data_IF_729342390421
#
_entry.id   IF_729342390421
#
_cell.length_a   1.000
_cell.length_b   1.000
_cell.length_c   1.000
_cell.angle_alpha   90.00
_cell.angle_beta   90.00
_cell.angle_gamma   90.00
#
_symmetry.space_group_name_H-M   'P 1'
#
loop_
_entity.id
_entity.type
_entity.pdbx_description
1 polymer ?
#
# COMPACT_ATOMS: atom_id res chain seq x y z
N UNK A 1 5.26 -13.50 10.32
CA UNK A 1 5.66 -12.04 10.22
C UNK A 1 4.30 -10.96 9.69
N UNK A 2 4.59 -11.66 8.21
CA UNK A 2 3.72 -11.19 7.23
C UNK A 2 2.08 -11.82 7.59
N UNK A 3 1.93 -12.88 7.74
CA UNK A 3 0.21 -13.23 7.96
C UNK A 3 -0.06 -12.83 9.41
N UNK A 4 0.77 -12.62 10.53
CA UNK A 4 -0.09 -11.74 11.12
C UNK A 4 -0.27 -10.22 11.29
N UNK A 5 0.04 -9.95 9.92
CA UNK A 5 -0.64 -8.68 9.82
C UNK A 5 -1.55 -8.92 8.38
N UNK A 6 -1.90 -10.31 8.42
CA UNK A 6 -3.66 -10.37 7.83
C UNK A 6 -3.39 -11.01 6.32
N UNK A 7 -2.07 -11.32 5.81
CA UNK A 7 -2.21 -11.72 4.25
C UNK A 7 -2.23 -13.14 4.48
N UNK A 8 -3.02 -13.67 3.47
CA UNK A 8 -3.29 -14.90 3.45
C UNK A 8 -2.25 -15.39 2.41
N UNK A 9 -1.84 -17.02 2.22
CA UNK A 9 -1.19 -17.61 1.67
C UNK A 9 -1.15 -17.16 0.48
N UNK A 10 -1.99 -16.89 -0.28
CA UNK A 10 -2.92 -16.54 -1.73
C UNK A 10 -2.01 -15.26 -1.83
N UNK A 11 -2.11 -14.47 -0.99
CA UNK A 11 -1.63 -12.93 -0.86
C UNK A 11 -0.12 -12.92 -1.20
N UNK A 12 0.32 -13.91 -0.26
CA UNK A 12 1.55 -14.08 -0.47
C UNK A 12 2.52 -14.89 -1.44
N UNK A 13 1.43 -15.59 -1.96
CA UNK A 13 2.07 -16.60 -3.41
C UNK A 13 1.86 -15.39 -4.96
N UNK A 14 1.64 -13.43 -4.68
CA UNK A 14 1.34 -13.12 -5.42
C UNK A 14 2.47 -12.02 -5.33
N UNK A 15 2.81 -10.97 -6.42
CA UNK A 15 4.05 -10.34 -6.28
C UNK A 15 3.99 -9.05 -4.97
N UNK A 16 4.90 -9.18 -4.26
CA UNK A 16 4.94 -7.93 -3.19
C UNK A 16 4.98 -6.36 -4.34
N UNK A 17 4.10 -5.59 -3.82
CA UNK A 17 4.48 -4.13 -4.02
C UNK A 17 4.60 -3.14 -2.84
N UNK A 18 5.50 -2.81 -2.82
CA UNK A 18 5.45 -1.62 -2.19
C UNK A 18 5.24 -0.03 -2.43
N UNK A 19 4.02 0.69 -1.42
CA UNK A 19 3.34 1.31 -1.81
C UNK A 19 3.77 2.97 -0.92
N UNK A 20 4.69 3.37 -1.47
CA UNK A 20 5.55 4.45 -0.60
C UNK A 20 4.27 5.58 -0.70
N UNK A 21 4.77 6.33 0.26
CA UNK A 21 4.29 7.63 1.06
C UNK A 21 5.09 8.70 1.89
N UNK A 22 5.10 10.14 1.36
CA UNK A 22 5.53 10.68 2.21
C UNK A 22 4.44 11.85 2.46
N UNK A 23 3.41 11.07 3.27
CA UNK A 23 2.33 11.92 3.66
C UNK A 23 2.61 12.67 4.99
N UNK A 24 2.40 13.89 5.01
CA UNK A 24 2.74 14.71 6.69
C UNK A 24 1.45 15.70 6.38
N UNK A 25 1.32 16.14 8.02
CA UNK A 25 0.27 17.48 7.83
C UNK A 25 0.57 18.90 7.96
N UNK A 26 2.59 18.91 8.46
CA UNK A 26 2.83 19.70 8.11
C UNK A 26 2.92 20.66 6.68
N UNK A 27 2.82 19.95 5.24
CA UNK A 27 2.56 21.09 4.67
C UNK A 27 1.67 20.55 3.64
N UNK A 28 0.88 21.24 2.65
CA UNK A 28 -0.34 21.13 2.01
C UNK A 28 -0.32 20.12 0.57
N UNK A 29 0.67 19.89 0.69
CA UNK A 29 1.45 19.37 -0.75
C UNK A 29 1.34 17.58 -0.64
N UNK A 30 1.15 17.14 0.72
CA UNK A 30 1.52 15.96 0.78
C UNK A 30 0.18 15.26 1.58
N UNK A 31 -0.86 15.86 1.51
CA UNK A 31 -2.36 15.80 2.66
C UNK A 31 -2.99 15.08 2.14
N UNK A 32 -3.31 14.54 0.80
CA UNK A 32 -4.10 13.61 0.10
C UNK A 32 -3.32 12.30 0.07
N UNK A 33 -2.29 12.09 0.05
CA UNK A 33 -0.99 11.18 -0.49
C UNK A 33 -1.83 9.38 0.20
N UNK A 34 -2.17 9.93 1.34
CA UNK A 34 -2.87 8.49 1.58
C UNK A 34 -4.41 8.05 1.51
N UNK A 35 -5.02 8.94 0.91
CA UNK A 35 -6.10 9.04 -0.26
C UNK A 35 -5.52 7.80 -1.54
N UNK A 36 -4.53 8.74 -2.36
CA UNK A 36 -4.14 8.53 -3.27
C UNK A 36 -2.94 7.16 -3.07
N UNK A 37 -2.82 6.51 -2.04
CA UNK A 37 -2.19 5.36 -1.82
C UNK A 37 -3.49 4.56 -1.59
N UNK A 38 -4.55 4.51 -0.98
CA UNK A 38 -5.50 3.17 -1.45
C UNK A 38 -5.93 3.29 -2.46
N UNK A 39 -6.39 4.18 -3.52
CA UNK A 39 -6.01 4.10 -4.83
C UNK A 39 -5.24 3.19 -5.78
N UNK A 40 -3.81 3.16 -5.83
CA UNK A 40 -3.12 3.04 -6.07
C UNK A 40 -3.30 1.19 -5.33
N UNK A 41 -2.85 1.16 -4.50
CA UNK A 41 -3.64 -0.44 -3.80
C UNK A 41 -4.07 -0.59 -4.31
N UNK A 42 -5.76 -1.01 -4.45
CA UNK A 42 -6.92 -0.99 -5.34
C UNK A 42 -6.43 -1.79 -6.90
N UNK A 43 -5.44 -0.74 -7.54
CA UNK A 43 -4.98 -1.39 -8.76
C UNK A 43 -4.35 -2.20 -8.75
N UNK A 44 -3.50 -2.19 -7.46
CA UNK A 44 -2.56 -3.44 -7.35
C UNK A 44 -3.05 -4.42 -7.27
N UNK A 45 -4.06 -4.50 -6.57
CA UNK A 45 -4.65 -5.81 -6.27
C UNK A 45 -5.90 -6.51 -7.30
N UNK A 46 -6.27 -5.36 -8.34
CA UNK A 46 -6.64 -5.98 -9.67
C UNK A 46 -5.80 -6.25 -10.60
N UNK A 47 -4.89 -5.77 -10.65
CA UNK A 47 -3.83 -6.52 -11.21
C UNK A 47 -2.82 -7.85 -11.05
N UNK A 48 -3.61 -8.64 -9.62
CA UNK A 48 -3.19 -9.72 -9.14
C UNK A 48 -1.62 -9.76 -8.40
N UNK A 49 -1.61 -8.24 -7.87
CA UNK A 49 -0.70 -8.10 -6.82
C UNK A 49 -0.64 -7.47 -5.43
N UNK A 50 -0.03 -7.61 -4.56
CA UNK A 50 -0.14 -7.75 -3.07
C UNK A 50 0.43 -6.48 -2.38
N UNK A 51 -0.38 -5.20 -1.77
CA UNK A 51 0.32 -4.38 -2.00
C UNK A 51 0.43 -4.08 -0.17
N UNK A 52 1.72 -3.58 -0.27
CA UNK A 52 2.10 -3.07 1.20
C UNK A 52 2.27 -1.66 1.54
N UNK A 53 1.75 -0.62 2.20
CA UNK A 53 1.76 0.82 2.10
C UNK A 53 2.96 0.89 3.25
N UNK A 54 3.88 2.06 2.82
CA UNK A 54 4.59 2.44 4.36
C UNK A 54 5.23 4.24 3.79
N UNK A 55 5.49 4.21 4.79
CA UNK A 55 5.68 6.06 4.81
C UNK A 55 6.98 6.17 5.14
N UNK A 56 7.70 7.37 5.04
CA UNK A 56 8.99 8.00 4.82
C UNK A 56 8.83 9.89 5.08
#
# INVERSE_FOLDING_TARGET
>A
MLKGSGFTDEDLARPLVGVATSWIETMPCNLNQRSLAQHVKRGIREAGGTPMEFNT
#
